data_IF_020980172990
#
_entry.id   IF_020980172990
#
_cell.length_a   1.000
_cell.length_b   1.000
_cell.length_c   1.000
_cell.angle_alpha   90.00
_cell.angle_beta   90.00
_cell.angle_gamma   90.00
#
_symmetry.space_group_name_H-M   'P 1'
#
loop_
_entity.id
_entity.type
_entity.pdbx_description
1 polymer ?
#
# COMPACT_ATOMS: atom_id res chain seq x y z
N UNK A 1 19.47 27.01 -13.64
CA UNK A 1 20.17 27.05 -12.12
C UNK A 1 18.92 26.95 -11.33
N UNK A 2 18.31 27.52 -10.58
CA UNK A 2 16.86 27.69 -9.92
C UNK A 2 15.81 26.73 -10.66
N UNK A 3 15.59 27.26 -11.80
CA UNK A 3 14.57 25.95 -12.61
C UNK A 3 14.82 24.97 -12.36
N UNK A 4 16.40 24.06 -12.62
CA UNK A 4 17.02 23.01 -12.53
C UNK A 4 16.85 22.29 -10.93
N UNK A 5 17.32 23.12 -10.26
CA UNK A 5 16.71 23.04 -8.70
C UNK A 5 15.85 22.48 -8.14
N UNK A 6 14.52 23.54 -8.78
CA UNK A 6 13.35 23.45 -8.20
C UNK A 6 12.75 21.83 -8.93
N UNK A 7 12.97 21.72 -10.26
CA UNK A 7 12.44 20.26 -10.78
C UNK A 7 13.03 19.25 -9.67
N UNK A 8 14.40 19.12 -9.70
CA UNK A 8 15.15 18.16 -8.75
C UNK A 8 14.38 17.99 -7.00
N UNK A 9 13.95 19.45 -6.61
CA UNK A 9 12.87 19.02 -5.64
C UNK A 9 11.58 18.67 -5.59
N UNK A 10 10.76 18.83 -6.64
CA UNK A 10 9.92 18.68 -6.63
C UNK A 10 9.66 16.70 -7.05
N UNK A 11 10.63 16.30 -8.04
CA UNK A 11 11.14 14.91 -8.27
C UNK A 11 11.25 14.45 -6.61
N UNK A 12 12.06 14.92 -5.77
CA UNK A 12 12.51 14.25 -4.55
C UNK A 12 10.88 14.34 -3.17
N UNK A 13 10.24 15.50 -3.78
CA UNK A 13 9.17 15.50 -2.85
C UNK A 13 8.22 14.22 -3.62
N UNK A 14 7.54 14.14 -4.67
CA UNK A 14 7.39 13.59 -5.63
C UNK A 14 7.13 11.89 -4.91
N UNK A 15 8.34 11.71 -5.00
CA UNK A 15 9.53 10.17 -4.66
C UNK A 15 9.06 9.42 -3.11
N UNK A 16 9.70 10.80 -2.04
CA UNK A 16 9.13 10.61 -0.64
C UNK A 16 7.46 10.96 0.10
N UNK A 17 6.82 11.70 -1.13
CA UNK A 17 4.89 11.29 -0.41
C UNK A 17 4.44 10.24 -1.73
N UNK A 18 4.91 9.83 -2.48
CA UNK A 18 3.80 9.17 -3.00
C UNK A 18 3.67 7.93 -2.85
N UNK A 19 2.70 7.71 -1.79
CA UNK A 19 2.06 6.51 -1.86
C UNK A 19 3.29 5.13 -0.74
N UNK A 20 3.71 6.03 0.48
CA UNK A 20 4.54 5.20 1.56
C UNK A 20 3.28 4.29 1.45
N UNK A 21 2.30 4.77 2.22
CA UNK A 21 1.37 3.78 2.73
C UNK A 21 0.88 2.47 1.88
N UNK A 22 0.64 2.57 0.77
CA UNK A 22 0.99 1.52 -0.13
C UNK A 22 1.92 0.65 -1.02
N UNK A 23 3.10 1.08 -1.00
CA UNK A 23 4.38 0.40 -1.68
C UNK A 23 4.81 -0.23 -1.20
N UNK A 24 4.83 -0.82 0.34
CA UNK A 24 5.10 -2.06 0.73
C UNK A 24 4.22 -3.13 1.31
N UNK A 25 2.76 -2.94 1.35
CA UNK A 25 1.78 -3.64 1.48
C UNK A 25 2.00 -4.84 0.73
N UNK A 26 2.02 -6.19 1.29
CA UNK A 26 1.90 -6.67 0.94
C UNK A 26 1.00 -8.14 1.55
N UNK A 27 -0.21 -8.23 0.44
CA UNK A 27 -1.19 -9.04 1.03
C UNK A 27 -1.10 -10.72 1.11
N UNK A 28 -1.10 -11.28 1.90
CA UNK A 28 -1.47 -12.94 2.21
C UNK A 28 -2.79 -13.35 2.35
N UNK A 29 -2.96 -13.91 1.28
CA UNK A 29 -4.40 -14.68 0.95
C UNK A 29 -4.53 -15.86 2.20
N UNK A 30 -5.68 -15.85 2.81
CA UNK A 30 -6.29 -17.54 4.13
C UNK A 30 -7.06 -17.68 3.18
N UNK A 31 -7.41 -18.71 2.54
CA UNK A 31 -8.50 -19.30 2.19
C UNK A 31 -9.53 -19.81 3.15
N UNK A 32 -11.01 -18.99 3.04
CA UNK A 32 -11.73 -19.19 4.06
C UNK A 32 -12.72 -19.94 3.58
N UNK A 33 -12.99 -20.48 2.36
CA UNK A 33 -14.40 -21.22 2.08
C UNK A 33 -14.55 -20.36 0.69
N UNK A 34 -15.54 -19.43 0.38
CA UNK A 34 -15.80 -18.58 -0.62
C UNK A 34 -15.32 -17.43 -0.27
N UNK A 35 -14.77 -17.06 1.19
CA UNK A 35 -14.12 -15.80 1.21
C UNK A 35 -12.35 -15.97 1.63
N UNK A 36 -12.07 -15.06 1.69
CA UNK A 36 -10.84 -15.05 1.68
C UNK A 36 -10.19 -14.39 2.96
N UNK A 37 -9.29 -14.57 3.69
CA UNK A 37 -9.15 -13.33 4.68
C UNK A 37 -7.36 -12.51 3.75
N UNK A 38 -7.22 -11.39 3.90
CA UNK A 38 -6.44 -10.83 3.65
C UNK A 38 -5.68 -10.67 4.49
N UNK A 39 -4.15 -10.35 4.99
CA UNK A 39 -3.72 -10.08 5.54
C UNK A 39 -2.58 -9.65 5.34
N UNK A 40 -1.77 -8.61 5.27
CA UNK A 40 -0.60 -7.34 5.00
C UNK A 40 0.43 -7.92 6.18
N UNK A 41 1.41 -8.55 5.18
CA UNK A 41 2.49 -9.15 6.28
C UNK A 41 3.23 -7.98 6.53
N UNK A 42 3.10 -6.46 5.75
CA UNK A 42 3.87 -5.73 6.42
C UNK A 42 3.73 -4.71 7.60
N UNK A 43 2.18 -4.57 7.44
CA UNK A 43 1.65 -3.37 8.47
C UNK A 43 0.69 -4.30 9.31
N UNK A 44 0.50 -5.32 9.37
CA UNK A 44 -0.40 -6.13 9.80
C UNK A 44 -2.20 -6.15 9.94
N UNK A 45 -2.42 -5.27 8.57
CA UNK A 45 -3.46 -4.95 7.98
C UNK A 45 -4.74 -6.00 7.85
N UNK A 46 -5.30 -6.27 8.83
CA UNK A 46 -6.74 -7.52 7.93
C UNK A 46 -7.95 -7.08 7.52
N UNK A 47 -8.41 -7.58 5.99
CA UNK A 47 -9.53 -7.78 5.82
C UNK A 47 -9.98 -8.22 5.26
N UNK A 48 -11.38 -9.00 4.48
CA UNK A 48 -12.00 -9.94 4.16
C UNK A 48 -12.72 -9.68 2.57
N UNK A 49 -12.33 -10.61 1.87
CA UNK A 49 -13.10 -10.22 0.48
C UNK A 49 -12.89 -11.85 -0.15
N UNK A 50 -13.79 -11.48 -1.70
CA UNK A 50 -13.48 -12.95 -2.55
C UNK A 50 -11.97 -13.11 -2.79
N UNK A 51 -11.93 -14.59 -2.88
CA UNK A 51 -10.94 -15.23 -2.90
C UNK A 51 -10.13 -15.09 -4.69
N UNK A 52 -9.32 -14.93 -4.63
CA UNK A 52 -8.28 -14.47 -5.33
C UNK A 52 -8.59 -12.66 -5.71
N UNK A 53 -8.90 -12.50 -5.13
CA UNK A 53 -9.12 -10.72 -5.20
C UNK A 53 -8.21 -9.90 -4.12
N UNK A 54 -7.34 -9.49 -3.93
CA UNK A 54 -6.10 -8.88 -3.48
C UNK A 54 -6.56 -7.12 -3.36
N UNK A 55 -6.52 -6.60 -1.99
CA UNK A 55 -7.27 -5.88 -1.50
C UNK A 55 -5.94 -4.08 -2.55
N UNK A 56 -6.69 -3.95 -3.25
CA UNK A 56 -5.91 -2.33 -3.95
C UNK A 56 -5.46 -0.85 -2.93
N UNK A 57 -5.54 -1.42 -1.93
CA UNK A 57 -5.31 -0.19 -0.95
C UNK A 57 -5.21 -0.85 0.38
N UNK A 58 -3.69 -0.18 1.51
CA UNK A 58 -3.53 -0.56 2.39
C UNK A 58 -4.43 0.00 3.42
N UNK A 59 -5.24 -0.94 4.25
CA UNK A 59 -5.98 -1.14 5.26
C UNK A 59 -5.39 -0.89 6.84
N UNK A 60 -4.14 -0.21 6.54
CA UNK A 60 -3.41 0.17 8.09
C UNK A 60 -4.12 0.89 8.64
N UNK A 61 -4.67 0.45 9.91
CA UNK A 61 -5.35 1.34 10.83
C UNK A 61 -3.85 2.88 11.51
N UNK A 62 -3.93 3.64 11.01
CA UNK A 62 -3.24 4.55 11.39
C UNK A 62 -4.05 5.29 13.03
N UNK A 63 -3.84 4.68 13.85
CA UNK A 63 -3.83 5.09 15.24
C UNK A 63 -3.75 6.21 15.62
#
# INVERSE_FOLDING_TARGET
MLVIVGLVVAFILIAVFSNRATRNCRWREYPQGDQSRWTCIHCGAETRGPRGKTPQRCLRDTG
#
